data_IF_115346350709
#
_entry.id   IF_115346350709
#
_cell.length_a   1.000
_cell.length_b   1.000
_cell.length_c   1.000
_cell.angle_alpha   90.00
_cell.angle_beta   90.00
_cell.angle_gamma   90.00
#
_symmetry.space_group_name_H-M   'P 1'
#
loop_
_entity.id
_entity.type
_entity.pdbx_description
1 polymer ?
#
# COMPACT_ATOMS: atom_id res chain seq x y z
N UNK A 1 15.43 5.28 5.62
CA UNK A 1 15.60 3.94 5.68
C UNK A 1 16.16 3.42 7.19
N UNK A 2 17.96 4.04 7.11
CA UNK A 2 18.79 3.67 8.40
C UNK A 2 18.19 3.43 9.55
N UNK A 3 17.73 5.23 9.99
CA UNK A 3 17.29 5.35 10.91
C UNK A 3 15.80 4.61 11.73
N UNK A 4 15.14 4.75 10.74
CA UNK A 4 13.83 3.76 11.03
C UNK A 4 13.81 2.12 11.44
N UNK A 5 14.81 1.74 10.67
CA UNK A 5 14.90 0.43 10.99
C UNK A 5 15.95 -0.05 11.97
N UNK A 6 17.15 1.02 12.46
CA UNK A 6 17.62 1.01 13.21
C UNK A 6 17.19 1.06 14.67
N UNK A 7 16.31 2.15 15.11
CA UNK A 7 14.67 2.31 15.86
C UNK A 7 14.09 1.23 16.32
N UNK A 8 13.72 0.45 15.12
CA UNK A 8 12.74 -0.30 15.06
C UNK A 8 13.94 -1.85 15.80
N UNK A 9 15.17 -1.99 15.52
CA UNK A 9 16.00 -2.83 15.71
C UNK A 9 16.34 -3.08 17.58
N UNK A 10 16.36 -1.47 17.43
CA UNK A 10 17.02 -1.37 19.14
C UNK A 10 15.58 -1.44 20.12
N UNK A 11 14.12 -1.00 19.73
CA UNK A 11 12.72 -1.16 20.39
C UNK A 11 12.21 -2.34 20.80
N UNK A 12 13.36 -3.39 19.46
CA UNK A 12 12.50 -4.69 19.77
C UNK A 12 13.50 -5.79 21.03
N UNK A 13 14.72 -5.19 20.46
CA UNK A 13 15.92 -5.57 21.50
C UNK A 13 15.70 -5.62 22.76
N UNK A 14 15.08 -3.93 23.39
CA UNK A 14 14.98 -3.26 24.42
C UNK A 14 13.63 -4.26 25.07
N UNK A 15 12.71 -5.16 24.47
CA UNK A 15 11.85 -5.07 24.53
C UNK A 15 11.50 -6.81 24.72
N UNK A 16 13.14 -7.09 24.83
CA UNK A 16 13.83 -8.87 25.18
C UNK A 16 13.51 -9.96 24.03
N UNK A 17 13.11 -9.18 22.53
CA UNK A 17 13.17 -10.04 21.33
C UNK A 17 14.24 -10.82 21.04
N UNK A 18 14.43 -12.43 21.15
CA UNK A 18 15.93 -12.59 20.68
C UNK A 18 15.71 -13.32 19.26
N UNK A 19 14.58 -13.37 18.75
CA UNK A 19 14.95 -13.27 17.16
C UNK A 19 15.53 -12.17 16.44
N UNK A 20 15.97 -12.76 14.87
CA UNK A 20 16.19 -12.48 13.83
C UNK A 20 14.87 -11.41 13.24
N UNK A 21 15.22 -9.88 12.95
CA UNK A 21 14.58 -9.28 12.51
C UNK A 21 14.60 -9.09 11.02
N UNK A 22 13.66 -9.54 10.13
CA UNK A 22 13.64 -9.71 8.58
C UNK A 22 12.69 -8.72 7.87
N UNK A 23 13.18 -8.01 6.83
CA UNK A 23 12.33 -7.16 5.81
C UNK A 23 12.01 -7.90 4.52
N UNK A 24 11.32 -7.77 3.84
CA UNK A 24 10.43 -8.38 2.66
C UNK A 24 11.39 -7.73 1.87
N UNK A 25 11.53 -8.02 0.69
CA UNK A 25 12.31 -7.58 -0.47
C UNK A 25 11.20 -7.48 -1.68
N UNK A 26 11.62 -6.72 -2.81
CA UNK A 26 10.77 -6.18 -4.14
C UNK A 26 10.63 -7.02 -4.79
N UNK A 27 12.01 -8.14 -4.68
CA UNK A 27 11.08 -9.32 -5.49
C UNK A 27 10.91 -10.77 -5.12
N UNK A 28 10.67 -10.67 -3.75
CA UNK A 28 10.05 -11.42 -2.83
C UNK A 28 10.77 -12.29 -1.80
N UNK A 29 10.37 -13.04 -0.99
CA UNK A 29 11.46 -13.42 0.04
C UNK A 29 11.83 -12.61 1.23
N UNK A 30 13.02 -12.81 2.27
CA UNK A 30 13.49 -11.57 3.11
C UNK A 30 15.06 -11.57 3.21
N UNK A 31 14.85 -10.23 3.65
CA UNK A 31 16.63 -10.28 3.78
C UNK A 31 16.69 -9.37 5.43
N UNK A 32 17.87 -9.04 5.86
CA UNK A 32 18.33 -9.26 7.10
C UNK A 32 18.34 -7.06 7.12
N UNK A 33 17.89 -6.80 8.25
CA UNK A 33 17.99 -5.10 8.39
C UNK A 33 19.50 -4.69 7.76
N UNK A 34 20.68 -5.31 7.91
CA UNK A 34 21.75 -4.79 7.33
C UNK A 34 22.03 -4.56 6.36
N UNK A 35 21.30 -5.49 5.20
CA UNK A 35 21.00 -5.87 3.88
C UNK A 35 19.92 -4.54 3.58
N UNK A 36 18.79 -4.53 4.18
CA UNK A 36 17.96 -3.51 3.87
C UNK A 36 18.72 -1.82 4.07
N UNK A 37 19.69 -1.90 4.83
CA UNK A 37 20.30 -0.43 4.99
C UNK A 37 21.31 -0.57 4.24
N UNK A 38 21.54 -1.30 3.24
CA UNK A 38 23.28 -1.21 2.96
C UNK A 38 22.39 -0.79 1.02
N UNK A 39 21.39 -1.38 1.06
CA UNK A 39 20.38 -1.91 -0.42
C UNK A 39 18.92 -1.47 -0.58
N UNK A 40 18.82 -0.40 0.04
CA UNK A 40 17.14 0.20 0.66
C UNK A 40 16.08 -0.29 -0.72
N UNK A 41 17.13 0.29 -2.06
CA UNK A 41 15.90 0.23 -3.20
C UNK A 41 14.96 -1.18 -2.92
N UNK A 42 16.10 -2.21 -2.84
CA UNK A 42 15.48 -3.68 -2.60
C UNK A 42 14.35 -4.25 -1.92
N UNK A 43 13.81 -2.52 -0.97
CA UNK A 43 12.49 -2.77 -0.16
C UNK A 43 11.66 -2.16 -1.07
N UNK A 44 11.86 -1.63 -2.14
CA UNK A 44 10.56 -1.04 -2.49
C UNK A 44 9.27 -1.73 -3.03
N UNK A 45 8.10 -1.63 -2.78
CA UNK A 45 7.16 -2.40 -2.63
C UNK A 45 6.98 -3.08 -1.61
N UNK A 46 7.79 -3.43 -0.49
CA UNK A 46 7.77 -4.77 0.31
C UNK A 46 6.63 -4.78 1.12
N UNK A 47 5.96 -3.70 1.19
CA UNK A 47 4.11 -4.21 1.40
C UNK A 47 3.12 -4.97 0.88
N UNK A 48 2.94 -4.50 -0.60
CA UNK A 48 2.20 -4.98 -1.55
C UNK A 48 3.07 -6.23 -2.18
N UNK A 49 4.09 -6.26 -2.01
CA UNK A 49 4.48 -7.90 -2.68
C UNK A 49 4.66 -9.00 -1.36
N UNK A 50 4.41 -8.66 -0.39
CA UNK A 50 3.95 -9.54 0.62
C UNK A 50 2.51 -10.05 0.73
N UNK A 51 1.83 -8.50 0.28
CA UNK A 51 0.12 -9.09 0.12
C UNK A 51 -0.32 -9.83 -0.97
N UNK A 52 0.69 -9.52 -2.02
CA UNK A 52 0.46 -10.40 -3.65
C UNK A 52 1.19 -11.91 -3.22
N UNK A 53 1.68 -12.19 -2.36
CA UNK A 53 2.66 -13.56 -2.35
C UNK A 53 1.56 -13.95 -1.38
N UNK A 54 0.97 -13.85 -0.62
CA UNK A 54 0.36 -13.66 0.63
C UNK A 54 -0.77 -14.57 0.20
N UNK A 55 -1.81 -13.76 -0.88
CA UNK A 55 -3.17 -13.68 -1.89
C UNK A 55 -2.53 -14.99 -2.78
N UNK A 56 -1.73 -15.14 -3.92
CA UNK A 56 -1.15 -16.11 -4.82
C UNK A 56 -1.33 -17.60 -3.52
N UNK A 57 -0.62 -17.62 -2.24
CA UNK A 57 -0.87 -18.86 -1.69
C UNK A 57 -2.36 -18.91 -1.14
N UNK A 58 -3.21 -18.06 -0.89
CA UNK A 58 -4.48 -18.40 -0.37
C UNK A 58 -5.39 -18.60 -1.54
N UNK A 59 -5.15 -18.05 -2.50
CA UNK A 59 -5.80 -18.60 -3.85
C UNK A 59 -5.58 -20.09 -4.22
N UNK A 60 -4.09 -20.33 -4.01
CA UNK A 60 -3.46 -21.85 -4.66
C UNK A 60 -4.24 -22.87 -3.93
N UNK A 61 -4.55 -22.49 -2.86
CA UNK A 61 -5.16 -23.04 -1.51
C UNK A 61 -6.59 -23.38 -1.74
N UNK A 62 -7.38 -22.66 -1.96
CA UNK A 62 -8.85 -22.52 -2.41
C UNK A 62 -9.21 -23.32 -3.68
N UNK A 63 -8.09 -23.85 -4.28
CA UNK A 63 -8.21 -24.10 -5.79
C UNK A 63 -8.21 -23.21 -7.25
N UNK A 64 -7.51 -21.90 -6.55
CA UNK A 64 -7.89 -21.36 -7.91
C UNK A 64 -6.17 -21.11 -8.24
N UNK A 65 -5.43 -21.75 -9.35
CA UNK A 65 -4.94 -21.55 -9.38
C UNK A 65 -4.10 -20.09 -10.62
N UNK A 66 -4.96 -19.53 -10.86
CA UNK A 66 -4.58 -18.00 -11.53
C UNK A 66 -5.70 -17.26 -10.86
N UNK A 67 -4.85 -16.09 -10.63
CA UNK A 67 -5.70 -14.72 -9.57
C UNK A 67 -5.07 -13.57 -9.69
N UNK A 68 -5.93 -12.28 -9.31
CA UNK A 68 -5.55 -10.84 -9.49
C UNK A 68 -5.85 -10.91 -8.20
N UNK A 69 -4.22 -10.75 -7.69
CA UNK A 69 -4.34 -10.09 -6.43
C UNK A 69 -4.27 -8.38 -6.34
N UNK A 70 -5.46 -7.90 -5.34
CA UNK A 70 -6.17 -6.38 -5.34
C UNK A 70 -5.73 -5.75 -4.06
N UNK A 71 -4.76 -4.66 -3.89
CA UNK A 71 -5.05 -4.19 -2.82
C UNK A 71 -4.99 -2.90 -3.02
N UNK A 72 -5.91 -1.85 -2.46
CA UNK A 72 -6.78 -0.29 -2.77
C UNK A 72 -6.12 -0.01 -1.11
N UNK A 73 -5.31 1.05 -1.10
CA UNK A 73 -5.49 1.89 0.01
C UNK A 73 -6.02 3.20 -0.01
N UNK A 74 -5.49 4.00 0.52
CA UNK A 74 -6.22 5.97 0.74
C UNK A 74 -5.83 6.17 -0.29
N UNK A 75 -4.27 5.78 -1.28
CA UNK A 75 -3.98 6.78 -2.02
C UNK A 75 -3.41 6.16 -3.61
N UNK A 76 -3.65 4.50 -3.05
CA UNK A 76 -3.34 3.60 -4.23
C UNK A 76 -3.56 2.91 -4.51
N UNK A 77 -4.07 2.04 -6.15
CA UNK A 77 -4.34 0.86 -5.61
C UNK A 77 -3.58 0.29 -6.36
N UNK A 78 -2.93 -1.11 -5.79
CA UNK A 78 -2.34 -2.29 -6.56
C UNK A 78 -2.73 -3.60 -7.30
N UNK A 79 -2.57 -3.91 -7.97
CA UNK A 79 -2.77 -5.02 -8.72
C UNK A 79 -1.25 -5.96 -9.25
N UNK A 80 -1.49 -7.48 -9.12
CA UNK A 80 -0.79 -8.24 -9.55
C UNK A 80 -1.32 -9.77 -10.25
N UNK A 81 -0.90 -9.98 -11.39
CA UNK A 81 -1.52 -11.35 -11.65
C UNK A 81 -0.47 -12.47 -10.76
N UNK A 82 -0.59 -13.41 -10.37
CA UNK A 82 -0.42 -14.49 -9.71
C UNK A 82 -0.95 -16.31 -10.43
N UNK A 83 -0.36 -16.96 -10.51
CA UNK A 83 -0.10 -18.31 -11.04
C UNK A 83 0.55 -19.74 -10.18
N UNK A 84 -0.10 -20.65 -10.20
CA UNK A 84 0.01 -22.11 -9.76
C UNK A 84 0.80 -21.69 -8.08
N UNK A 85 0.04 -20.07 -7.45
CA UNK A 85 0.70 -19.67 -6.01
C UNK A 85 1.83 -19.25 -5.98
N UNK A 86 2.07 -18.59 -7.22
CA UNK A 86 3.45 -17.78 -7.92
C UNK A 86 3.10 -16.38 -8.11
N UNK A 87 3.69 -15.31 -7.37
CA UNK A 87 3.75 -13.83 -8.27
C UNK A 87 5.10 -14.09 -9.24
N UNK A 88 4.34 -13.54 -10.43
CA UNK A 88 5.68 -13.19 -11.60
C UNK A 88 6.64 -12.04 -11.21
N UNK A 89 8.27 -12.12 -11.63
CA UNK A 89 9.13 -11.53 -11.13
C UNK A 89 9.48 -11.01 -12.32
N UNK A 90 9.60 -9.64 -12.51
CA UNK A 90 10.27 -8.56 -13.72
C UNK A 90 11.28 -7.75 -12.98
N UNK A 91 11.81 -7.13 -14.39
CA UNK A 91 13.26 -6.57 -14.08
C UNK A 91 12.69 -5.10 -14.48
N UNK A 92 11.35 -4.93 -15.03
CA UNK A 92 10.97 -4.06 -16.34
C UNK A 92 10.06 -2.67 -15.38
N UNK A 93 10.52 -2.55 -13.62
CA UNK A 93 10.13 -1.83 -13.00
C UNK A 93 10.35 -0.29 -13.31
N UNK A 94 9.53 0.91 -13.16
CA UNK A 94 9.61 2.08 -13.00
C UNK A 94 8.70 3.14 -12.02
N UNK A 95 9.65 3.65 -11.17
CA UNK A 95 9.11 4.42 -9.78
C UNK A 95 8.50 5.48 -10.55
N UNK A 96 7.89 6.39 -10.26
CA UNK A 96 6.80 7.20 -10.78
C UNK A 96 5.65 7.04 -12.35
N UNK A 97 5.90 5.52 -12.63
CA UNK A 97 4.97 5.61 -14.09
C UNK A 97 6.13 5.33 -14.90
N UNK A 98 5.27 4.30 -16.42
CA UNK A 98 6.24 3.81 -17.28
C UNK A 98 6.34 5.42 -18.20
N UNK A 99 5.60 6.03 -18.32
CA UNK A 99 5.81 7.59 -19.20
C UNK A 99 6.98 8.78 -18.83
N UNK A 100 7.12 7.93 -16.97
CA UNK A 100 8.08 9.46 -16.41
C UNK A 100 8.79 9.42 -15.52
N UNK A 101 8.62 7.59 -15.11
CA UNK A 101 9.13 7.40 -14.03
C UNK A 101 10.59 6.71 -14.26
N UNK A 102 11.48 6.44 -13.22
CA UNK A 102 12.93 6.34 -13.35
C UNK A 102 12.97 4.67 -13.39
N UNK A 103 13.78 3.60 -14.31
CA UNK A 103 13.53 2.40 -14.38
C UNK A 103 14.45 1.74 -13.29
N UNK A 104 14.31 0.62 -12.85
CA UNK A 104 15.10 0.00 -11.78
C UNK A 104 15.52 -1.09 -12.12
N UNK A 105 16.52 -1.57 -12.57
CA UNK A 105 17.17 -3.06 -12.76
C UNK A 105 17.22 -3.38 -11.80
N UNK A 106 16.17 -4.13 -11.14
CA UNK A 106 16.41 -5.40 -9.67
C UNK A 106 15.32 -6.32 -9.58
N UNK A 107 15.03 -7.14 -9.54
CA UNK A 107 14.00 -8.36 -9.49
C UNK A 107 13.11 -7.84 -8.83
N UNK A 108 11.79 -7.38 -9.06
CA UNK A 108 10.68 -6.88 -8.40
C UNK A 108 9.32 -7.87 -8.86
N UNK A 109 8.71 -8.56 -7.54
CA UNK A 109 7.30 -8.81 -7.86
C UNK A 109 6.51 -8.21 -9.40
N UNK A 110 6.00 -8.20 -10.44
CA UNK A 110 5.59 -7.60 -11.35
C UNK A 110 3.61 -7.06 -10.36
N UNK A 111 4.18 -5.83 -10.27
CA UNK A 111 3.22 -5.36 -9.69
C UNK A 111 2.60 -3.65 -10.31
N UNK A 112 1.52 -3.53 -10.54
CA UNK A 112 0.42 -2.42 -11.59
C UNK A 112 0.19 -1.53 -10.18
N UNK A 113 0.57 0.07 -10.25
CA UNK A 113 0.16 0.64 -9.52
C UNK A 113 -0.71 1.74 -10.23
N UNK A 114 -1.74 1.97 -9.52
CA UNK A 114 -2.82 2.74 -10.37
C UNK A 114 -2.90 3.92 -9.37
N UNK A 115 -2.65 5.81 -9.14
CA UNK A 115 -3.01 6.51 -8.80
C UNK A 115 -4.09 6.91 -8.28
N UNK A 116 -4.94 5.58 -7.90
CA UNK A 116 -6.52 6.12 -7.41
C UNK A 116 -6.39 5.36 -6.26
N UNK A 117 -7.14 5.84 -4.97
CA UNK A 117 -7.30 4.88 -3.70
C UNK A 117 -8.61 5.43 -2.89
N UNK A 118 -8.89 5.28 -1.65
CA UNK A 118 -10.05 5.37 -1.24
C UNK A 118 -10.38 6.89 -0.63
N UNK A 119 -9.27 7.86 -0.66
CA UNK A 119 -8.38 9.09 -0.73
C UNK A 119 -8.66 10.22 -1.61
N UNK A 120 -8.67 9.68 -2.66
CA UNK A 120 -8.68 10.07 -4.72
C UNK A 120 -9.67 11.04 -4.46
N UNK A 121 -9.66 12.66 -4.75
CA UNK A 121 -10.25 13.55 -4.78
C UNK A 121 -11.19 13.02 -6.17
N UNK A 122 -13.33 13.23 -6.06
CA UNK A 122 -13.67 13.22 -7.07
C UNK A 122 -14.07 14.17 -7.61
N UNK A 123 -14.01 15.09 -8.87
CA UNK A 123 -13.89 16.12 -9.61
C UNK A 123 -14.73 16.07 -10.68
N UNK A 124 -15.22 16.98 -11.17
CA UNK A 124 -16.18 17.07 -12.54
C UNK A 124 -15.11 17.60 -13.62
N UNK A 125 -14.48 17.20 -14.82
CA UNK A 125 -14.05 17.75 -15.71
C UNK A 125 -14.59 19.38 -16.42
N UNK A 126 -14.15 19.37 -17.45
CA UNK A 126 -14.71 20.26 -18.03
C UNK A 126 -16.09 19.79 -19.10
N UNK A 127 -15.95 18.95 -19.62
CA UNK A 127 -17.17 18.52 -20.20
C UNK A 127 -18.26 18.23 -19.24
N UNK A 128 -18.05 18.16 -17.89
CA UNK A 128 -19.20 17.76 -17.06
C UNK A 128 -18.96 15.93 -16.50
N UNK A 129 -17.76 15.44 -16.87
CA UNK A 129 -17.35 14.18 -16.42
C UNK A 129 -16.88 13.77 -15.25
N UNK A 130 -17.31 12.93 -14.08
CA UNK A 130 -16.94 12.49 -13.13
C UNK A 130 -15.34 11.86 -13.37
N UNK A 131 -14.65 12.38 -12.54
CA UNK A 131 -13.18 11.77 -12.64
C UNK A 131 -13.07 11.64 -10.82
N UNK A 132 -11.71 10.64 -10.65
CA UNK A 132 -11.75 10.36 -9.42
C UNK A 132 -9.95 9.97 -9.34
N UNK A 133 -9.33 11.02 -8.71
CA UNK A 133 -7.63 11.33 -8.35
C UNK A 133 -7.34 11.97 -9.56
N UNK A 134 -5.73 12.53 -9.67
CA UNK A 134 -4.64 11.78 -9.05
C UNK A 134 -4.45 12.09 -8.19
N UNK A 135 -5.10 13.19 -7.46
CA UNK A 135 -4.88 13.91 -6.28
C UNK A 135 -5.56 13.50 -5.15
N UNK A 136 -4.96 12.82 -3.95
CA UNK A 136 -5.20 12.28 -2.79
C UNK A 136 -5.70 13.35 -2.07
N UNK A 137 -6.94 12.97 -0.79
CA UNK A 137 -7.08 13.90 0.85
C UNK A 137 -5.62 13.09 1.64
N UNK A 138 -5.14 12.03 1.48
CA UNK A 138 -4.18 11.22 1.90
C UNK A 138 -4.88 10.73 3.30
N UNK A 139 -4.02 10.36 4.41
CA UNK A 139 -4.84 10.10 5.95
C UNK A 139 -4.99 11.28 6.34
N UNK A 140 -4.25 12.45 6.34
CA UNK A 140 -4.38 13.45 7.54
C UNK A 140 -4.54 15.22 6.22
N UNK A 141 -5.91 15.52 6.17
CA UNK A 141 -6.93 15.40 7.07
C UNK A 141 -8.03 14.15 6.70
N UNK A 142 -7.55 13.60 5.62
CA UNK A 142 -7.93 12.44 4.93
C UNK A 142 -9.31 12.83 4.75
N UNK A 143 -10.23 11.47 3.86
CA UNK A 143 -11.40 12.10 3.23
C UNK A 143 -12.49 12.48 4.53
N UNK A 144 -13.48 13.08 3.80
CA UNK A 144 -14.22 14.11 5.00
C UNK A 144 -15.46 13.39 5.82
N UNK A 145 -15.53 11.70 5.57
CA UNK A 145 -15.87 10.29 6.47
C UNK A 145 -14.99 10.44 7.83
N UNK A 146 -13.97 10.75 7.89
CA UNK A 146 -12.99 10.44 9.10
C UNK A 146 -13.25 11.72 9.99
N UNK A 147 -13.88 12.59 9.56
CA UNK A 147 -13.85 13.48 10.83
C UNK A 147 -13.10 14.56 11.34
N UNK A 148 -11.86 14.42 10.34
CA UNK A 148 -10.67 15.71 11.19
C UNK A 148 -10.04 16.76 10.23
N UNK A 149 -11.21 17.30 9.95
CA UNK A 149 -11.37 18.81 8.91
C UNK A 149 -11.16 18.58 7.55
N UNK A 150 -11.39 17.50 7.17
CA UNK A 150 -11.44 17.07 5.34
C UNK A 150 -12.37 17.63 5.14
N UNK A 151 -12.18 18.30 4.23
CA UNK A 151 -13.83 18.79 3.19
C UNK A 151 -13.93 18.20 1.62
N UNK A 152 -13.57 17.84 1.22
CA UNK A 152 -12.95 17.09 -0.06
C UNK A 152 -13.67 16.05 -0.47
N UNK A 153 -14.60 15.79 -1.59
CA UNK A 153 -15.33 14.63 -1.84
C UNK A 153 -14.13 13.40 -2.30
N UNK A 154 -13.88 12.56 -2.06
CA UNK A 154 -13.21 11.46 -2.24
C UNK A 154 -13.88 9.94 -2.44
N UNK A 155 -13.00 8.65 -3.13
CA UNK A 155 -14.16 7.94 -3.71
C UNK A 155 -14.51 6.93 -1.90
N UNK A 156 -14.14 7.39 -1.17
CA UNK A 156 -14.37 6.43 0.28
C UNK A 156 -15.49 7.48 0.91
N UNK A 157 -16.27 8.13 -0.05
CA UNK A 157 -17.09 9.04 0.56
C UNK A 157 -18.87 7.94 0.76
N UNK A 158 -19.64 8.51 1.81
CA UNK A 158 -20.83 7.68 1.99
C UNK A 158 -21.91 7.31 1.56
N UNK A 159 -21.55 7.60 0.29
CA UNK A 159 -23.00 7.35 0.03
C UNK A 159 -23.42 6.51 -1.31
N UNK A 160 -22.83 5.21 -0.93
CA UNK A 160 -22.94 3.76 -1.56
C UNK A 160 -23.60 3.06 -0.92
N UNK A 161 -25.06 2.49 -1.00
CA UNK A 161 -25.94 2.08 0.04
C UNK A 161 -25.13 0.80 0.29
N UNK A 162 -23.62 0.12 0.45
CA UNK A 162 -23.45 -1.26 0.43
C UNK A 162 -22.31 -1.08 1.48
N UNK A 163 -22.00 0.23 2.07
CA UNK A 163 -20.56 -0.50 3.35
C UNK A 163 -21.86 -0.25 4.18
N UNK A 164 -21.64 -1.08 5.12
CA UNK A 164 -21.59 -1.14 6.94
C UNK A 164 -20.95 0.01 7.60
N UNK A 165 -21.42 1.18 8.53
CA UNK A 165 -20.47 2.02 8.60
C UNK A 165 -19.15 1.38 9.03
N UNK A 166 -18.22 1.63 7.94
CA UNK A 166 -17.15 1.38 8.38
C UNK A 166 -16.69 2.00 9.65
N UNK A 167 -16.01 1.08 10.96
CA UNK A 167 -15.34 1.61 12.04
C UNK A 167 -14.31 1.77 11.54
N UNK A 168 -13.93 3.08 11.07
CA UNK A 168 -13.02 3.95 10.63
C UNK A 168 -12.00 3.50 11.75
N UNK A 169 -11.39 2.70 11.87
CA UNK A 169 -9.80 2.86 12.93
C UNK A 169 -8.84 3.72 12.44
N UNK A 170 -9.57 5.34 12.96
CA UNK A 170 -8.74 6.14 13.12
C UNK A 170 -7.47 5.78 14.29
N UNK A 171 -6.64 5.40 13.87
CA UNK A 171 -5.37 5.51 15.08
C UNK A 171 -5.31 6.56 15.51
N UNK A 172 -6.20 6.96 16.26
CA UNK A 172 -5.74 8.43 17.40
C UNK A 172 -4.60 7.83 18.21
N UNK A 173 -3.80 9.07 17.56
CA UNK A 173 -2.56 9.76 18.44
C UNK A 173 -3.41 10.11 19.83
N UNK A 174 -3.13 10.17 20.81
CA UNK A 174 -4.21 10.87 21.96
C UNK A 174 -4.12 11.55 21.92
N UNK A 175 -5.51 12.77 22.17
CA UNK A 175 -5.48 14.12 22.30
C UNK A 175 -6.80 14.87 21.62
N UNK A 176 -7.58 14.80 22.49
CA UNK A 176 -9.04 15.72 22.59
C UNK A 176 -9.94 15.87 21.39
N UNK A 177 -11.02 15.48 22.43
CA UNK A 177 -12.54 16.35 22.24
C UNK A 177 -13.43 16.63 21.25
N UNK A 178 -14.27 15.76 20.85
CA UNK A 178 -15.52 15.72 19.71
C UNK A 178 -16.28 16.84 20.11
N UNK A 179 -16.44 17.37 19.21
CA UNK A 179 -17.99 17.98 18.00
C UNK A 179 -18.32 18.37 17.05
N UNK A 180 -19.07 17.54 16.20
CA UNK A 180 -19.79 17.93 15.60
C UNK A 180 -19.20 18.36 13.71
#
# INVERSE_FOLDING_TARGET
VAGYLGSLRERLQTRGFKGEVLVMQSGGGVMSLETAVQKPVGMMESGPVAGVIGAARVACALGYPQAIAFDMGGTTAKTSLTRDGNAEITTHYYIGGYNSGHPVMLPVVDIIEVGSGGGSIAWLDAAGGSKVGPVSAGAVPGPACYGKGGTQQTDGHRRQSYTRPARCRVVSRRGDGAQC
#
